data_IF_781580199265
#
_entry.id   IF_781580199265
#
_cell.length_a   1.000
_cell.length_b   1.000
_cell.length_c   1.000
_cell.angle_alpha   90.00
_cell.angle_beta   90.00
_cell.angle_gamma   90.00
#
_symmetry.space_group_name_H-M   'P 1'
#
loop_
_entity.id
_entity.type
_entity.pdbx_description
1 polymer ?
#
# COMPACT_ATOMS: atom_id res chain seq x y z
N UNK A 1 8.33 -42.62 25.35
CA UNK A 1 8.46 -41.58 26.46
C UNK A 1 8.61 -40.24 25.93
N UNK A 2 8.14 -39.13 26.15
CA UNK A 2 7.22 -38.79 25.80
C UNK A 2 6.83 -36.93 25.21
N UNK A 3 5.52 -36.67 25.25
CA UNK A 3 5.70 -34.88 25.04
C UNK A 3 5.90 -33.90 24.11
N UNK A 4 5.30 -33.75 23.01
CA UNK A 4 3.21 -32.66 23.54
C UNK A 4 3.09 -32.16 22.08
N UNK A 5 1.50 -32.94 21.77
CA UNK A 5 0.61 -31.98 21.44
C UNK A 5 0.57 -31.07 21.88
N UNK A 6 0.17 -29.54 21.42
CA UNK A 6 -0.14 -28.78 22.02
C UNK A 6 0.00 -27.55 20.73
N UNK A 7 -1.05 -27.65 20.27
CA UNK A 7 -1.89 -26.72 19.16
C UNK A 7 -1.17 -25.10 19.46
N UNK A 8 -0.45 -24.71 18.72
CA UNK A 8 -0.14 -23.27 18.11
C UNK A 8 -1.95 -22.44 17.98
N UNK A 9 -2.38 -22.17 18.88
CA UNK A 9 -3.77 -21.22 18.93
C UNK A 9 -3.58 -19.81 18.97
N UNK A 10 -3.16 -19.50 17.28
CA UNK A 10 -3.16 -18.24 16.95
C UNK A 10 -4.57 -17.43 17.26
N UNK A 11 -4.65 -16.85 18.61
CA UNK A 11 -5.70 -16.11 18.82
C UNK A 11 -5.61 -14.83 18.31
N UNK A 12 -6.11 -14.62 16.89
CA UNK A 12 -5.42 -13.08 16.72
C UNK A 12 -7.06 -12.25 16.66
N UNK A 13 -6.85 -11.98 18.37
CA UNK A 13 -8.04 -10.86 17.90
C UNK A 13 -7.66 -9.35 17.71
N UNK A 14 -8.75 -9.91 16.63
CA UNK A 14 -9.03 -8.56 15.47
C UNK A 14 -9.49 -7.33 16.40
N UNK A 15 -9.39 -6.45 17.26
CA UNK A 15 -9.89 -5.85 17.95
C UNK A 15 -9.81 -4.20 17.50
N UNK A 16 -9.53 -4.45 15.86
CA UNK A 16 -9.26 -2.94 15.06
C UNK A 16 -10.24 -3.01 13.67
N UNK A 17 -11.10 -1.84 13.34
CA UNK A 17 -12.06 -1.95 12.45
C UNK A 17 -11.46 -1.69 11.32
N UNK A 18 -11.76 -3.18 10.17
CA UNK A 18 -10.57 -3.21 9.43
C UNK A 18 -11.57 -1.74 8.32
N UNK A 19 -10.00 -1.11 8.00
CA UNK A 19 -10.27 -0.17 7.40
C UNK A 19 -11.42 -0.57 5.95
N UNK A 20 -11.99 0.89 5.23
CA UNK A 20 -13.11 0.78 4.25
C UNK A 20 -12.57 0.28 2.79
N UNK A 21 -11.32 -0.20 2.78
CA UNK A 21 -10.58 -0.61 1.63
C UNK A 21 -9.89 -1.84 2.01
N UNK A 22 -10.26 -2.43 2.91
CA UNK A 22 -9.78 -4.08 3.50
C UNK A 22 -8.19 -3.84 3.55
N UNK A 23 -7.67 -2.93 3.86
CA UNK A 23 -6.45 -2.49 4.23
C UNK A 23 -5.93 -2.83 5.69
N UNK A 24 -5.47 -3.92 6.26
CA UNK A 24 -4.83 -4.42 7.27
C UNK A 24 -3.58 -3.11 7.49
N UNK A 25 -3.33 -2.03 8.65
CA UNK A 25 -2.29 -1.13 8.85
C UNK A 25 -1.02 -2.22 8.86
N UNK A 26 -0.33 -2.66 7.89
CA UNK A 26 0.75 -3.65 8.58
C UNK A 26 1.57 -3.47 9.47
N UNK A 27 1.42 -2.88 10.62
CA UNK A 27 2.26 -2.81 11.53
C UNK A 27 3.11 -1.50 11.05
N UNK A 28 4.39 -0.99 11.75
CA UNK A 28 5.35 -0.16 11.00
C UNK A 28 6.29 -1.20 10.08
N UNK A 29 6.59 -0.22 8.87
CA UNK A 29 7.31 -0.88 7.73
C UNK A 29 8.86 -1.23 8.87
N UNK A 30 9.36 -0.90 9.52
CA UNK A 30 10.58 -1.65 10.32
C UNK A 30 10.79 -3.19 10.66
N UNK A 31 9.46 -3.35 10.79
CA UNK A 31 9.05 -4.48 11.30
C UNK A 31 7.87 -5.27 10.49
N UNK A 32 7.71 -5.02 9.82
CA UNK A 32 6.77 -5.89 8.33
C UNK A 32 7.23 -6.73 8.12
N UNK A 33 6.55 -8.40 7.71
CA UNK A 33 7.50 -8.73 6.78
C UNK A 33 6.82 -8.70 4.98
N UNK A 34 6.14 -7.58 4.78
CA UNK A 34 6.06 -7.51 3.40
C UNK A 34 6.10 -5.89 3.65
N UNK A 35 6.54 -5.71 2.29
CA UNK A 35 6.39 -4.24 2.09
C UNK A 35 5.19 -3.99 0.85
N UNK A 36 4.30 -3.48 0.78
CA UNK A 36 3.41 -2.71 -0.68
C UNK A 36 4.22 -2.43 -1.52
N UNK A 37 5.30 -1.44 -1.24
CA UNK A 37 6.03 -1.18 -2.48
C UNK A 37 6.89 -2.20 -3.49
N UNK A 38 6.73 -3.30 -3.25
CA UNK A 38 7.38 -4.26 -4.57
C UNK A 38 5.94 -4.38 -5.02
N UNK A 39 4.30 -3.98 -4.87
CA UNK A 39 3.75 -4.56 -6.18
C UNK A 39 3.45 -3.18 -6.78
N UNK A 40 4.49 -2.31 -6.82
CA UNK A 40 4.66 -1.69 -8.02
C UNK A 40 5.50 -1.62 -8.90
N UNK A 41 6.29 -3.14 -9.09
CA UNK A 41 6.81 -3.54 -9.77
C UNK A 41 8.21 -2.89 -10.29
N UNK A 42 8.77 -2.67 -11.12
CA UNK A 42 9.83 -1.41 -12.03
C UNK A 42 9.74 -0.47 -11.24
N UNK A 43 9.26 0.20 -10.74
CA UNK A 43 8.67 1.74 -10.61
C UNK A 43 9.27 2.04 -8.93
N UNK A 44 8.89 0.60 -8.16
CA UNK A 44 9.87 0.23 -7.08
C UNK A 44 11.46 0.28 -6.70
N UNK A 45 11.77 0.73 -7.97
CA UNK A 45 13.21 1.61 -8.04
C UNK A 45 13.37 2.85 -7.36
N UNK A 46 12.40 3.92 -7.78
CA UNK A 46 12.00 5.43 -7.60
C UNK A 46 12.11 5.60 -6.40
N UNK A 47 11.97 6.57 -6.14
CA UNK A 47 12.32 7.27 -4.76
C UNK A 47 10.68 7.88 -4.60
N UNK A 48 9.74 7.90 -4.03
CA UNK A 48 8.36 8.71 -3.41
C UNK A 48 8.06 9.56 -4.49
N UNK A 49 9.12 10.45 -4.57
CA UNK A 49 9.14 12.00 -4.85
C UNK A 49 9.13 11.89 -6.57
N UNK A 50 9.77 10.94 -7.11
CA UNK A 50 9.80 10.65 -8.49
C UNK A 50 8.52 9.91 -9.09
N UNK A 51 7.85 9.38 -8.76
CA UNK A 51 6.99 8.48 -8.44
C UNK A 51 5.90 9.22 -8.26
N UNK A 52 6.07 10.52 -7.80
CA UNK A 52 5.24 11.37 -7.62
C UNK A 52 5.31 12.67 -8.39
N UNK A 53 6.17 12.78 -9.25
CA UNK A 53 6.70 13.63 -10.05
C UNK A 53 6.37 12.78 -11.61
N UNK A 54 6.64 11.84 -12.02
CA UNK A 54 6.16 11.03 -13.03
C UNK A 54 4.58 11.30 -13.03
N UNK A 55 3.92 10.98 -12.28
CA UNK A 55 2.05 11.11 -12.05
C UNK A 55 1.41 11.98 -12.06
N UNK A 56 2.55 13.28 -12.15
CA UNK A 56 1.89 14.74 -12.57
C UNK A 56 2.17 15.35 -13.81
N UNK A 57 2.61 14.04 -14.61
CA UNK A 57 2.92 13.96 -16.03
C UNK A 57 1.35 13.42 -16.88
N UNK A 58 0.83 12.86 -15.94
CA UNK A 58 -0.45 12.20 -16.06
C UNK A 58 -2.05 12.81 -16.09
N UNK A 59 -3.01 12.47 -17.22
CA UNK A 59 -3.95 13.40 -16.69
C UNK A 59 -5.18 12.81 -15.56
N UNK A 60 -5.58 13.17 -15.15
CA UNK A 60 -6.94 12.66 -14.05
C UNK A 60 -7.76 11.54 -14.87
N UNK A 61 -7.41 11.00 -16.08
CA UNK A 61 -8.42 9.70 -16.17
C UNK A 61 -7.28 8.75 -16.48
N UNK A 62 -5.98 8.92 -16.74
CA UNK A 62 -5.06 7.84 -16.77
C UNK A 62 -4.65 7.96 -15.56
N UNK A 63 -4.76 8.38 -14.58
CA UNK A 63 -4.21 8.24 -13.27
C UNK A 63 -4.99 7.44 -12.42
N UNK A 64 -6.38 7.79 -12.86
CA UNK A 64 -7.55 6.95 -12.34
C UNK A 64 -7.84 5.27 -12.55
N UNK A 65 -7.18 5.09 -13.71
CA UNK A 65 -7.32 4.03 -14.03
C UNK A 65 -5.77 3.00 -14.03
N UNK A 66 -4.63 3.97 -13.74
CA UNK A 66 -3.35 3.39 -13.27
C UNK A 66 -3.47 2.85 -11.55
N UNK A 67 -4.10 3.79 -11.38
CA UNK A 67 -4.21 3.69 -9.46
C UNK A 67 -5.19 2.17 -9.68
N UNK A 68 -5.59 2.12 -10.04
CA UNK A 68 -6.90 0.72 -10.55
C UNK A 68 -6.42 -0.80 -10.86
N UNK A 69 -4.93 -0.27 -11.27
CA UNK A 69 -4.49 -1.29 -11.52
C UNK A 69 -3.08 -2.22 -10.16
N UNK A 70 -3.05 -1.14 -9.23
CA UNK A 70 -2.60 -1.94 -8.06
C UNK A 70 -2.95 -0.98 -7.00
N UNK A 71 -2.40 -1.84 -5.81
CA UNK A 71 -2.71 -1.52 -4.45
C UNK A 71 -2.09 -0.14 -4.09
N UNK A 72 -0.39 -0.10 -4.11
CA UNK A 72 0.03 0.67 -4.31
C UNK A 72 0.40 2.24 -4.60
N UNK A 73 0.43 1.91 -6.01
CA UNK A 73 -0.60 2.83 -7.08
C UNK A 73 -1.62 3.85 -6.69
N UNK A 74 -2.73 2.92 -6.45
CA UNK A 74 -3.89 3.86 -5.69
C UNK A 74 -3.41 4.46 -4.49
N UNK A 75 -2.24 4.28 -4.33
CA UNK A 75 -2.14 4.74 -2.50
C UNK A 75 -1.38 6.41 -3.24
N UNK A 76 -0.56 6.35 -4.35
CA UNK A 76 0.14 7.78 -4.62
C UNK A 76 -0.68 8.38 -5.37
N UNK A 77 -1.77 7.68 -6.50
CA UNK A 77 -2.66 8.41 -7.24
C UNK A 77 -3.62 9.16 -6.20
N UNK A 78 -3.67 8.70 -4.84
CA UNK A 78 -4.66 9.79 -4.10
C UNK A 78 -3.94 10.74 -3.12
N UNK A 79 -2.52 10.92 -3.24
CA UNK A 79 -1.81 11.90 -2.76
C UNK A 79 -2.27 13.65 -3.09
N UNK A 80 -3.27 14.08 -1.83
CA UNK A 80 -3.26 14.94 -2.15
C UNK A 80 -2.03 16.18 -3.15
N UNK A 81 -0.90 16.23 -2.90
CA UNK A 81 -0.35 17.42 -3.96
C UNK A 81 -0.08 16.59 -5.04
N UNK A 82 -0.41 15.92 -5.91
CA UNK A 82 -0.26 15.42 -6.48
C UNK A 82 -1.85 15.70 -7.73
N UNK A 83 -2.55 15.90 -7.13
CA UNK A 83 -4.53 16.41 -7.30
C UNK A 83 -3.93 18.29 -7.30
N UNK A 84 -3.44 18.54 -6.10
CA UNK A 84 -3.14 20.11 -6.14
C UNK A 84 -2.72 20.97 -7.40
N UNK A 85 -1.42 19.87 -7.95
CA UNK A 85 -0.27 20.31 -8.86
C UNK A 85 -1.08 20.33 -10.24
N UNK A 86 -2.32 19.66 -10.48
CA UNK A 86 -3.21 19.22 -11.71
C UNK A 86 -4.43 20.38 -11.62
N UNK A 87 -5.40 20.89 -10.99
CA UNK A 87 -6.03 21.42 -10.99
C UNK A 87 -5.95 22.87 -10.17
N UNK A 88 -4.74 22.87 -9.37
CA UNK A 88 -4.74 24.28 -8.61
C UNK A 88 -3.65 25.56 -9.96
#
# INVERSE_FOLDING_TARGET
>A
MPVDVDSDVDVDVDVIPSHPLGIKPSGNALTATHNIRHAIGSLAVLADELIILLLECLDSTSLLRLGATCKALYAFTRAEELWKALFI
#
